data_IF_442562182450
#
_entry.id   IF_442562182450
#
_cell.length_a   1.000
_cell.length_b   1.000
_cell.length_c   1.000
_cell.angle_alpha   90.00
_cell.angle_beta   90.00
_cell.angle_gamma   90.00
#
_symmetry.space_group_name_H-M   'P 1'
#
loop_
_entity.id
_entity.type
_entity.pdbx_description
1 polymer ?
#
# COMPACT_ATOMS: atom_id res chain seq x y z
N UNK A 1 25.21 6.37 55.73
CA UNK A 1 25.90 5.69 55.29
C UNK A 1 26.46 5.43 54.37
N UNK A 2 27.04 5.43 53.25
CA UNK A 2 28.22 6.44 53.33
C UNK A 2 27.60 7.64 52.30
N UNK A 3 27.71 9.31 52.23
CA UNK A 3 27.85 9.75 51.39
C UNK A 3 29.01 10.29 50.49
N UNK A 4 28.93 10.75 49.19
CA UNK A 4 29.72 11.66 48.81
C UNK A 4 29.40 12.42 47.34
N UNK A 5 28.97 13.61 47.44
CA UNK A 5 28.91 14.25 46.36
C UNK A 5 29.86 14.85 45.69
N UNK A 6 29.76 15.97 44.58
CA UNK A 6 30.26 16.01 43.24
C UNK A 6 31.11 17.44 43.12
N UNK A 7 32.23 16.98 42.23
CA UNK A 7 32.15 18.85 41.82
C UNK A 7 33.03 18.43 40.57
N UNK A 8 33.68 18.94 39.47
CA UNK A 8 33.63 20.22 38.90
C UNK A 8 33.72 19.90 37.10
N UNK A 9 33.00 21.54 36.35
CA UNK A 9 32.80 21.22 35.14
C UNK A 9 33.76 22.39 34.29
N UNK A 10 33.77 22.34 33.06
CA UNK A 10 34.20 23.44 31.94
C UNK A 10 35.57 22.69 31.30
N UNK A 11 35.31 22.71 30.11
CA UNK A 11 36.13 23.95 29.43
C UNK A 11 35.44 24.06 28.08
N UNK A 12 35.01 25.06 27.54
CA UNK A 12 34.60 24.92 25.87
C UNK A 12 35.80 25.15 24.86
N UNK A 13 35.72 24.21 23.72
CA UNK A 13 36.64 24.68 22.27
C UNK A 13 35.81 25.33 21.70
N UNK A 14 36.08 26.70 20.65
CA UNK A 14 35.64 27.91 20.35
C UNK A 14 35.08 27.67 19.20
N UNK A 15 33.97 27.79 18.33
CA UNK A 15 33.74 27.76 16.99
C UNK A 15 34.59 28.62 15.97
N UNK A 16 35.09 27.42 14.66
CA UNK A 16 35.97 28.14 13.52
C UNK A 16 34.93 28.34 12.55
N UNK A 17 34.11 29.75 12.34
CA UNK A 17 33.34 30.18 11.44
C UNK A 17 33.52 30.03 9.85
N UNK A 18 32.66 30.36 8.82
CA UNK A 18 32.86 29.58 7.22
C UNK A 18 33.11 30.64 6.60
N UNK A 19 33.72 30.19 5.45
CA UNK A 19 34.05 30.59 4.44
C UNK A 19 32.71 30.29 3.27
N UNK A 20 31.87 31.35 2.60
CA UNK A 20 31.15 31.52 1.42
C UNK A 20 32.54 32.94 0.79
N UNK A 21 31.86 32.83 -0.66
CA UNK A 21 31.67 32.40 -1.58
C UNK A 21 32.18 33.05 -2.26
N UNK A 22 32.77 32.04 -3.92
CA UNK A 22 32.94 33.02 -5.08
C UNK A 22 32.06 32.39 -6.03
N UNK A 23 31.96 32.95 -6.71
CA UNK A 23 30.51 33.22 -8.15
C UNK A 23 31.34 34.30 -8.82
N UNK A 24 30.87 34.25 -10.42
CA UNK A 24 30.73 33.14 -11.29
C UNK A 24 31.67 34.40 -12.64
N UNK A 25 31.54 33.20 -13.79
CA UNK A 25 32.22 33.94 -14.70
C UNK A 25 31.34 33.22 -16.21
N UNK A 26 31.06 33.08 -16.96
CA UNK A 26 30.36 33.48 -18.23
C UNK A 26 29.98 34.21 -18.69
N UNK A 27 30.94 34.69 -19.83
CA UNK A 27 30.17 35.61 -20.86
C UNK A 27 29.85 34.20 -22.18
N UNK A 28 28.98 34.81 -23.18
CA UNK A 28 27.92 34.95 -24.21
C UNK A 28 28.47 34.71 -25.98
N UNK A 29 27.55 34.43 -26.60
CA UNK A 29 28.31 33.46 -27.94
C UNK A 29 27.75 34.35 -29.29
N UNK A 30 28.15 33.69 -30.82
CA UNK A 30 27.95 34.20 -31.94
C UNK A 30 28.97 34.94 -32.43
N UNK A 31 28.79 34.40 -34.13
CA UNK A 31 27.85 33.74 -35.10
C UNK A 31 29.03 33.56 -35.99
N UNK A 32 27.60 32.94 -37.06
CA UNK A 32 28.41 32.06 -38.38
C UNK A 32 28.26 33.00 -39.53
N UNK A 33 28.95 33.41 -40.70
CA UNK A 33 27.94 32.78 -42.00
C UNK A 33 28.42 32.12 -42.97
N UNK A 34 27.62 31.32 -43.66
CA UNK A 34 27.87 30.71 -45.13
C UNK A 34 27.98 31.57 -46.49
N UNK A 35 28.67 30.86 -47.18
CA UNK A 35 27.58 30.53 -48.75
C UNK A 35 27.74 29.63 -49.47
N UNK A 36 26.72 28.61 -50.07
CA UNK A 36 26.22 29.01 -51.64
C UNK A 36 26.80 28.07 -52.58
N UNK A 37 25.60 26.82 -53.01
CA UNK A 37 24.79 27.22 -54.22
C UNK A 37 24.07 25.73 -54.77
N UNK A 38 22.99 25.71 -54.78
CA UNK A 38 22.11 24.96 -55.81
C UNK A 38 22.22 23.94 -56.74
N UNK A 39 21.50 23.60 -57.55
CA UNK A 39 19.89 23.83 -57.75
C UNK A 39 18.85 22.27 -57.93
N UNK A 40 17.92 22.35 -57.42
CA UNK A 40 16.71 22.31 -58.05
C UNK A 40 16.75 21.11 -59.03
N UNK A 41 15.88 19.78 -58.86
CA UNK A 41 14.97 19.48 -59.60
C UNK A 41 13.69 18.77 -59.00
N UNK A 42 12.70 18.47 -59.39
CA UNK A 42 11.13 18.16 -59.18
C UNK A 42 10.10 18.07 -60.37
N UNK A 43 9.37 17.47 -60.84
CA UNK A 43 8.73 16.01 -59.72
C UNK A 43 7.85 15.01 -60.54
N UNK A 44 7.83 13.96 -60.17
CA UNK A 44 6.84 12.92 -60.67
C UNK A 44 5.74 12.14 -59.88
N UNK A 45 5.29 11.56 -60.18
CA UNK A 45 3.39 11.36 -59.71
C UNK A 45 3.07 9.75 -59.49
N UNK A 46 2.52 9.49 -58.70
CA UNK A 46 1.62 8.70 -58.13
C UNK A 46 2.59 6.90 -58.15
N UNK A 47 1.38 6.08 -57.66
CA UNK A 47 -0.07 5.83 -56.78
C UNK A 47 -0.33 5.67 -55.53
N UNK A 48 -1.47 5.78 -54.88
CA UNK A 48 -1.84 5.01 -53.90
C UNK A 48 -1.77 3.75 -53.79
N UNK A 49 -1.57 2.55 -52.37
CA UNK A 49 -2.71 0.96 -52.49
C UNK A 49 -3.49 1.60 -51.65
N UNK A 50 -4.77 0.76 -51.39
CA UNK A 50 -6.07 0.92 -50.75
C UNK A 50 -5.26 -0.85 -49.86
N UNK A 51 -6.02 -0.75 -49.07
CA UNK A 51 -5.92 -1.50 -47.56
C UNK A 51 -5.54 -2.99 -47.95
N UNK A 52 -4.48 -3.63 -47.61
CA UNK A 52 -4.13 -5.54 -47.88
C UNK A 52 -4.53 -5.80 -46.09
N UNK A 53 -5.47 -6.58 -46.20
CA UNK A 53 -5.39 -7.25 -44.53
C UNK A 53 -3.95 -7.96 -44.23
N UNK A 54 -3.00 -7.72 -43.63
CA UNK A 54 -1.89 -8.84 -43.20
C UNK A 54 -1.90 -9.33 -42.20
N UNK A 55 -1.27 -10.84 -41.61
CA UNK A 55 -2.11 -11.67 -40.88
C UNK A 55 -1.83 -11.72 -39.43
N UNK A 56 -2.47 -12.01 -38.79
CA UNK A 56 -2.28 -11.91 -36.74
C UNK A 56 -0.94 -12.21 -36.45
N UNK A 57 -0.54 -11.59 -36.33
CA UNK A 57 1.34 -11.94 -35.44
C UNK A 57 0.74 -12.00 -34.21
N UNK A 58 0.88 -13.28 -33.68
CA UNK A 58 1.27 -13.53 -32.17
C UNK A 58 2.07 -12.99 -31.71
N UNK A 59 2.09 -12.55 -30.26
CA UNK A 59 2.61 -11.51 -29.66
C UNK A 59 4.10 -11.97 -29.28
N UNK A 60 4.96 -11.85 -30.05
CA UNK A 60 6.60 -12.20 -30.17
C UNK A 60 7.24 -11.46 -29.07
N UNK A 61 7.86 -12.18 -27.57
CA UNK A 61 8.81 -11.94 -26.93
C UNK A 61 9.51 -11.03 -27.70
N UNK A 62 9.21 -9.68 -27.04
CA UNK A 62 10.01 -8.58 -27.02
C UNK A 62 11.63 -8.79 -26.73
N UNK A 63 12.63 -8.03 -27.48
CA UNK A 63 13.77 -8.30 -26.68
C UNK A 63 14.00 -7.19 -25.87
N UNK A 64 14.21 -8.43 -24.48
CA UNK A 64 15.08 -7.50 -22.85
C UNK A 64 14.01 -6.43 -22.72
N UNK A 65 13.31 -6.14 -22.25
CA UNK A 65 12.25 -5.35 -21.55
C UNK A 65 12.92 -4.37 -21.05
N UNK A 66 13.31 -2.93 -20.77
CA UNK A 66 13.70 -2.22 -19.96
C UNK A 66 13.52 -2.27 -18.73
N UNK A 67 13.94 -1.94 -17.63
CA UNK A 67 13.28 -1.73 -16.47
C UNK A 67 12.58 -0.37 -16.25
N UNK A 68 10.94 -0.80 -16.08
CA UNK A 68 9.99 1.11 -15.74
C UNK A 68 9.66 0.87 -14.92
N UNK A 69 9.21 -0.19 -13.94
CA UNK A 69 8.33 -0.50 -12.91
C UNK A 69 8.96 -0.20 -11.89
N UNK A 70 8.30 0.80 -10.75
CA UNK A 70 9.08 1.35 -9.35
C UNK A 70 8.19 0.52 -8.37
N UNK A 71 8.71 0.50 -7.54
CA UNK A 71 7.89 0.06 -5.90
C UNK A 71 8.51 0.17 -5.51
N UNK A 72 7.59 1.63 -4.89
CA UNK A 72 8.39 2.38 -3.89
C UNK A 72 8.00 1.83 -2.00
N UNK A 73 8.42 1.86 -1.01
CA UNK A 73 8.74 1.63 0.45
C UNK A 73 8.60 2.97 1.43
N UNK A 74 7.73 3.70 1.07
CA UNK A 74 8.20 4.64 2.35
C UNK A 74 8.13 4.18 3.80
N UNK A 75 8.93 4.23 4.53
CA UNK A 75 9.52 3.97 5.94
C UNK A 75 8.68 4.23 7.16
N UNK A 76 7.99 3.96 7.85
CA UNK A 76 7.26 3.60 9.24
C UNK A 76 7.21 4.91 9.81
N UNK A 77 7.52 6.29 9.47
CA UNK A 77 7.41 7.49 9.39
C UNK A 77 5.85 8.13 8.08
N UNK A 78 6.60 7.64 7.39
CA UNK A 78 5.65 8.15 6.15
C UNK A 78 4.18 8.24 6.88
N UNK A 79 3.35 6.80 7.45
CA UNK A 79 2.30 6.77 7.22
C UNK A 79 0.89 7.96 7.21
N UNK A 80 1.28 8.94 8.25
CA UNK A 80 0.59 10.15 8.06
C UNK A 80 0.70 10.92 7.09
N UNK A 81 1.82 11.12 5.92
CA UNK A 81 1.93 11.59 4.84
C UNK A 81 1.76 11.22 3.48
N UNK A 82 1.39 9.58 4.04
CA UNK A 82 1.21 8.47 2.71
C UNK A 82 0.36 9.72 1.50
N UNK A 83 -0.92 10.36 1.67
CA UNK A 83 -1.32 11.32 0.22
C UNK A 83 -0.27 12.16 -0.40
N UNK A 84 0.64 12.86 0.49
CA UNK A 84 1.35 13.66 0.06
C UNK A 84 2.79 13.06 -0.65
N UNK A 85 2.71 11.62 -0.11
CA UNK A 85 3.95 10.94 -0.80
C UNK A 85 3.33 10.41 -2.26
N UNK A 86 2.44 9.53 -2.60
CA UNK A 86 1.61 9.59 -3.48
C UNK A 86 1.57 10.60 -4.54
N UNK A 87 1.67 12.16 -4.01
CA UNK A 87 1.34 13.13 -5.13
C UNK A 87 3.16 13.26 -5.60
N UNK A 88 4.05 13.04 -4.86
CA UNK A 88 5.70 13.30 -5.09
C UNK A 88 5.34 12.13 -6.54
N UNK A 89 4.88 10.78 -6.33
CA UNK A 89 4.91 9.66 -7.74
C UNK A 89 4.00 9.96 -8.77
N UNK A 90 2.89 11.20 -8.69
CA UNK A 90 1.56 11.45 -9.74
C UNK A 90 2.56 12.39 -10.28
N UNK A 91 3.51 13.02 -9.66
CA UNK A 91 4.20 14.06 -10.36
C UNK A 91 5.56 14.03 -11.41
N UNK A 92 5.62 12.73 -11.40
CA UNK A 92 6.55 11.58 -11.90
C UNK A 92 5.66 10.75 -13.15
N UNK A 93 4.62 9.94 -12.75
CA UNK A 93 3.85 9.44 -13.61
C UNK A 93 2.58 9.38 -13.36
N UNK A 94 1.79 9.99 -14.24
CA UNK A 94 -0.15 9.13 -13.90
C UNK A 94 -0.24 7.86 -13.63
N UNK A 95 0.35 7.28 -14.02
CA UNK A 95 0.16 5.30 -13.52
C UNK A 95 1.36 5.09 -12.15
N UNK A 96 -0.21 5.74 -10.92
CA UNK A 96 0.27 5.04 -9.92
C UNK A 96 -0.62 4.77 -8.97
N UNK A 97 -0.39 3.19 -8.90
CA UNK A 97 -0.98 2.22 -7.85
C UNK A 97 -0.57 2.11 -6.26
N UNK A 98 -1.41 2.88 -5.52
CA UNK A 98 -1.70 2.82 -3.80
C UNK A 98 -1.64 1.50 -3.67
N UNK A 99 -0.25 1.86 -2.70
CA UNK A 99 -0.64 0.41 -1.61
C UNK A 99 -0.13 0.34 -0.18
N UNK A 100 -1.53 1.15 0.18
CA UNK A 100 -1.48 1.63 1.90
C UNK A 100 -0.71 -0.10 2.74
N UNK A 101 -0.19 0.41 4.15
CA UNK A 101 -0.21 1.75 4.27
C UNK A 101 1.03 2.48 4.23
N UNK A 102 1.80 1.90 3.11
CA UNK A 102 3.39 3.12 3.57
C UNK A 102 3.70 2.42 1.95
N UNK A 103 3.25 1.77 1.00
CA UNK A 103 3.85 1.63 -0.34
C UNK A 103 3.34 1.97 -1.50
N UNK A 104 3.57 2.18 -2.83
CA UNK A 104 3.26 2.57 -3.88
C UNK A 104 3.85 1.50 -5.17
N UNK A 105 3.10 1.29 -6.26
CA UNK A 105 3.53 0.97 -7.51
C UNK A 105 3.62 1.90 -8.27
N UNK A 106 4.59 2.54 -9.52
CA UNK A 106 4.64 3.34 -10.63
C UNK A 106 5.08 2.77 -11.32
N UNK A 107 4.28 2.77 -12.50
CA UNK A 107 5.30 2.43 -14.29
C UNK A 107 5.23 3.90 -14.63
N UNK A 108 6.92 4.16 -14.86
CA UNK A 108 7.70 5.36 -15.40
C UNK A 108 7.85 5.25 -17.22
N UNK A 109 7.66 4.03 -17.66
CA UNK A 109 7.96 4.06 -18.74
C UNK A 109 7.35 4.91 -19.52
N UNK A 110 6.05 5.58 -19.24
CA UNK A 110 6.10 7.27 -19.91
C UNK A 110 7.13 8.02 -20.09
N UNK A 111 7.80 8.15 -18.58
CA UNK A 111 8.25 9.52 -17.42
C UNK A 111 9.78 9.45 -18.43
N UNK A 112 10.02 8.04 -18.51
CA UNK A 112 11.77 8.12 -18.91
C UNK A 112 12.08 8.91 -20.13
N UNK A 113 11.55 8.87 -21.20
CA UNK A 113 12.03 10.08 -22.43
C UNK A 113 11.44 11.70 -21.69
N UNK A 114 10.70 11.33 -21.39
CA UNK A 114 10.12 12.96 -20.32
C UNK A 114 11.35 13.78 -19.73
N UNK A 115 11.43 12.94 -18.69
CA UNK A 115 12.93 13.15 -17.95
C UNK A 115 14.57 13.01 -18.16
N UNK A 116 14.67 12.52 -19.49
CA UNK A 116 15.94 11.83 -20.08
C UNK A 116 16.21 11.40 -18.91
N UNK A 117 16.25 10.87 -17.83
CA UNK A 117 16.57 9.56 -17.30
C UNK A 117 16.11 8.08 -17.29
N UNK A 118 17.00 7.32 -17.17
CA UNK A 118 16.44 5.54 -16.71
C UNK A 118 15.72 5.72 -15.84
N UNK A 119 14.83 4.11 -15.23
CA UNK A 119 14.45 4.28 -14.31
C UNK A 119 15.11 4.20 -13.10
N UNK A 120 16.25 3.85 -12.84
CA UNK A 120 17.38 4.00 -11.44
C UNK A 120 17.22 5.63 -11.49
N UNK A 121 17.37 6.53 -12.33
CA UNK A 121 17.30 8.06 -12.06
C UNK A 121 16.37 8.38 -11.35
N UNK A 122 15.27 7.84 -12.13
CA UNK A 122 13.40 8.23 -11.45
C UNK A 122 13.48 7.93 -10.28
N UNK A 123 13.63 6.83 -9.84
CA UNK A 123 13.89 6.21 -8.69
C UNK A 123 14.17 6.93 -7.42
N UNK A 124 16.15 7.70 -7.70
CA UNK A 124 16.97 8.60 -6.90
C UNK A 124 16.19 9.76 -7.03
N UNK A 125 15.48 10.10 -8.36
CA UNK A 125 14.59 11.55 -8.40
C UNK A 125 13.37 11.26 -7.23
N UNK A 126 12.57 10.04 -7.50
CA UNK A 126 11.36 10.44 -6.27
C UNK A 126 11.89 10.14 -4.59
N UNK A 127 12.99 9.58 -4.30
CA UNK A 127 13.88 9.44 -2.94
C UNK A 127 13.94 10.65 -2.59
N UNK A 128 14.86 11.67 -3.13
CA UNK A 128 15.08 12.55 -3.25
C UNK A 128 14.53 13.75 -3.02
N UNK A 129 12.61 13.79 -3.67
CA UNK A 129 11.44 14.72 -3.60
C UNK A 129 11.09 14.27 -2.20
N UNK A 130 10.56 12.87 -1.59
CA UNK A 130 10.12 12.38 -0.87
C UNK A 130 11.04 12.95 0.67
N UNK A 131 12.17 12.43 -0.06
CA UNK A 131 13.33 13.57 1.76
C UNK A 131 13.09 14.65 1.51
N UNK A 132 13.40 15.59 0.69
CA UNK A 132 13.08 17.25 0.75
C UNK A 132 12.30 17.32 0.98
N UNK A 133 10.76 17.36 0.86
CA UNK A 133 9.71 17.62 0.98
C UNK A 133 8.64 17.30 1.95
N UNK A 134 9.00 15.88 2.37
CA UNK A 134 7.99 15.39 3.59
C UNK A 134 8.81 14.56 4.23
N UNK A 135 10.14 14.58 4.24
CA UNK A 135 11.10 14.24 5.60
C UNK A 135 11.25 12.49 5.29
N UNK A 136 10.92 11.92 4.67
CA UNK A 136 10.29 10.76 4.40
C UNK A 136 11.76 9.82 3.78
N UNK A 137 12.32 8.58 4.14
CA UNK A 137 13.16 7.82 3.36
C UNK A 137 12.40 6.87 3.13
N UNK A 138 12.86 6.85 1.53
CA UNK A 138 12.65 5.41 1.12
C UNK A 138 13.16 4.56 0.06
N UNK A 139 13.11 3.21 0.30
CA UNK A 139 13.51 2.43 -0.27
C UNK A 139 12.86 2.28 -1.77
N UNK A 140 13.62 2.33 -2.77
CA UNK A 140 12.79 1.63 -3.90
C UNK A 140 13.51 0.75 -4.81
N UNK A 141 12.68 -0.36 -5.54
CA UNK A 141 12.80 -1.52 -5.99
C UNK A 141 12.49 -1.07 -7.51
N UNK A 142 13.86 -1.06 -8.16
CA UNK A 142 13.60 -1.08 -10.02
C UNK A 142 13.48 -2.35 -10.41
N UNK A 143 12.79 -2.55 -10.99
CA UNK A 143 12.25 -3.91 -12.61
C UNK A 143 11.43 -3.37 -13.48
N UNK A 144 11.33 -4.85 -14.14
CA UNK A 144 10.51 -5.01 -15.78
C UNK A 144 9.10 -5.10 -15.09
N UNK A 145 8.52 -5.29 -13.97
CA UNK A 145 7.36 -5.81 -13.70
C UNK A 145 7.41 -5.69 -12.07
N UNK A 146 5.93 -5.95 -11.43
CA UNK A 146 5.70 -4.97 -10.07
C UNK A 146 6.15 -6.45 -9.00
N UNK A 147 6.55 -7.35 -9.11
CA UNK A 147 7.21 -8.47 -8.67
C UNK A 147 8.39 -8.45 -8.57
N UNK A 148 8.92 -8.65 -9.34
CA UNK A 148 10.43 -7.86 -9.43
C UNK A 148 11.07 -6.48 -9.07
N UNK A 149 10.20 -5.52 -9.23
CA UNK A 149 10.59 -4.19 -8.52
C UNK A 149 10.23 -5.08 -6.69
N UNK A 150 9.44 -5.11 -6.62
CA UNK A 150 9.02 -5.34 -4.63
C UNK A 150 10.41 -6.27 -3.90
N UNK A 151 10.43 -7.07 -5.04
CA UNK A 151 11.86 -8.32 -4.14
C UNK A 151 12.64 -7.13 -4.16
N UNK A 152 13.35 -6.41 -5.26
CA UNK A 152 14.26 -5.59 -5.43
C UNK A 152 14.25 -4.75 -3.85
N UNK A 153 12.95 -4.00 -3.46
CA UNK A 153 13.21 -3.49 -2.43
C UNK A 153 13.03 -3.98 -1.34
N UNK A 154 12.62 -5.37 -1.24
CA UNK A 154 12.82 -6.14 0.20
C UNK A 154 14.01 -6.38 0.56
N UNK A 155 15.26 -6.86 -1.11
CA UNK A 155 16.08 -7.57 -0.16
C UNK A 155 17.40 -6.31 -0.51
N UNK A 156 17.38 -5.12 0.15
CA UNK A 156 18.43 -3.89 0.54
C UNK A 156 18.22 -3.31 1.49
N UNK A 157 19.09 -2.78 2.05
CA UNK A 157 18.74 -1.78 3.08
C UNK A 157 17.83 -0.46 3.11
N UNK A 158 17.13 -0.24 4.05
CA UNK A 158 16.40 0.94 4.00
C UNK A 158 16.80 2.02 3.22
N UNK A 159 16.25 2.76 2.24
CA UNK A 159 16.85 3.64 2.01
C UNK A 159 18.00 3.70 0.92
N UNK A 160 17.45 2.64 -0.19
CA UNK A 160 18.02 2.34 -1.14
C UNK A 160 17.80 1.69 -2.47
N UNK A 161 18.12 2.81 -3.30
CA UNK A 161 17.32 2.13 -4.86
C UNK A 161 17.92 0.51 -4.91
N UNK A 162 17.38 -0.16 -5.63
CA UNK A 162 17.62 -1.62 -6.19
C UNK A 162 17.58 -1.64 -7.80
N UNK A 163 18.12 -2.00 -8.76
CA UNK A 163 17.66 -2.15 -9.64
C UNK A 163 18.14 -3.54 -10.01
N UNK A 164 16.59 -4.21 -10.10
CA UNK A 164 16.96 -5.58 -11.19
C UNK A 164 17.47 -5.28 -12.79
N UNK A 165 18.74 -5.94 -13.06
CA UNK A 165 19.60 -5.89 -14.10
C UNK A 165 18.02 -6.76 -15.30
N UNK A 166 18.50 -5.83 -16.64
CA UNK A 166 17.06 -6.20 -17.14
C UNK A 166 17.70 -7.08 -18.16
N UNK A 167 16.79 -8.16 -18.95
CA UNK A 167 17.03 -9.63 -19.56
C UNK A 167 16.44 -10.78 -18.67
N UNK A 168 16.25 -11.69 -19.49
CA UNK A 168 16.26 -13.00 -18.78
C UNK A 168 17.69 -13.85 -17.95
N UNK A 169 18.53 -13.44 -18.58
CA UNK A 169 19.71 -14.01 -17.36
C UNK A 169 20.11 -13.12 -16.62
N UNK A 170 19.64 -11.50 -16.12
CA UNK A 170 20.14 -10.61 -15.23
C UNK A 170 19.13 -11.20 -14.19
N UNK A 171 17.45 -11.69 -14.70
CA UNK A 171 16.42 -11.91 -13.79
C UNK A 171 16.83 -13.16 -13.11
N UNK A 172 17.28 -14.25 -14.12
CA UNK A 172 17.43 -15.25 -13.45
C UNK A 172 18.81 -15.61 -12.58
N UNK A 173 19.86 -14.52 -12.59
CA UNK A 173 20.82 -14.14 -11.96
C UNK A 173 20.23 -13.83 -10.33
N UNK A 174 19.40 -12.60 -10.18
CA UNK A 174 18.82 -12.13 -9.17
C UNK A 174 18.28 -12.93 -8.78
N UNK A 175 17.36 -13.77 -8.80
CA UNK A 175 15.94 -14.12 -8.54
C UNK A 175 16.74 -16.12 -7.98
N UNK A 176 17.77 -16.66 -8.46
CA UNK A 176 18.53 -17.87 -8.26
C UNK A 176 18.75 -18.58 -7.06
N UNK A 177 19.41 -17.68 -6.27
CA UNK A 177 19.96 -18.11 -4.96
C UNK A 177 18.82 -17.52 -4.00
N UNK A 178 17.65 -16.97 -3.91
CA UNK A 178 16.85 -16.40 -2.90
C UNK A 178 16.19 -17.63 -2.92
N UNK A 179 15.57 -17.94 -1.14
CA UNK A 179 14.60 -18.91 -0.98
C UNK A 179 13.24 -18.73 -1.57
N UNK A 180 12.60 -20.02 -1.35
CA UNK A 180 11.70 -19.99 -1.65
C UNK A 180 10.62 -19.15 -0.98
N UNK A 181 10.96 -19.01 -0.31
CA UNK A 181 10.04 -17.77 0.83
C UNK A 181 9.96 -16.25 0.61
N UNK A 182 11.38 -16.06 -0.30
CA UNK A 182 11.30 -14.65 -0.51
C UNK A 182 10.80 -14.49 -1.93
N UNK A 183 9.97 -15.34 -2.64
CA UNK A 183 9.57 -14.62 -3.89
C UNK A 183 7.69 -14.44 -3.67
N UNK A 184 7.82 -13.49 -4.10
CA UNK A 184 6.43 -12.77 -3.88
C UNK A 184 5.21 -12.97 -4.60
N UNK A 185 4.77 -13.26 -3.29
CA UNK A 185 3.01 -13.97 -3.41
C UNK A 185 3.15 -15.24 -3.03
N UNK A 186 4.58 -16.42 -2.68
CA UNK A 186 4.19 -17.09 -2.08
C UNK A 186 4.14 -17.29 -0.39
N UNK A 187 3.13 -17.73 -0.16
CA UNK A 187 2.50 -17.86 1.36
C UNK A 187 3.78 -18.77 2.40
N UNK A 188 3.72 -18.43 3.93
CA UNK A 188 4.63 -19.71 4.18
C UNK A 188 4.30 -21.39 4.39
N UNK A 189 2.80 -21.59 3.74
CA UNK A 189 2.69 -22.74 3.49
C UNK A 189 3.07 -23.48 2.46
N UNK A 190 2.76 -22.67 1.81
CA UNK A 190 3.47 -23.32 -0.08
C UNK A 190 4.91 -23.08 0.14
N UNK A 191 5.79 -22.45 0.58
CA UNK A 191 7.16 -22.23 0.92
C UNK A 191 7.36 -23.79 1.33
N UNK A 192 6.88 -24.09 2.81
CA UNK A 192 6.97 -25.11 3.55
C UNK A 192 6.79 -26.49 2.59
N UNK A 193 5.88 -26.66 1.96
CA UNK A 193 5.38 -27.68 1.12
C UNK A 193 6.28 -27.79 -0.24
N UNK A 194 6.48 -26.43 -0.87
CA UNK A 194 7.85 -26.82 -1.90
C UNK A 194 9.18 -27.38 -0.92
N UNK A 195 9.45 -26.70 0.10
CA UNK A 195 10.60 -27.06 1.03
C UNK A 195 10.67 -28.50 1.24
N UNK A 196 9.38 -29.05 1.62
CA UNK A 196 9.38 -30.87 1.86
C UNK A 196 9.95 -31.44 0.68
N UNK A 197 9.76 -31.15 -0.55
CA UNK A 197 10.29 -31.43 -1.96
C UNK A 197 11.45 -31.65 -2.12
N UNK A 198 11.96 -30.64 -1.04
CA UNK A 198 13.75 -30.22 -1.70
C UNK A 198 13.70 -28.96 -2.51
N UNK A 199 12.35 -28.22 -3.12
CA UNK A 199 12.80 -26.99 -3.46
C UNK A 199 13.06 -25.77 -2.61
N UNK A 200 13.93 -25.79 -1.79
CA UNK A 200 14.25 -24.48 -1.19
C UNK A 200 14.37 -23.11 -2.12
N UNK A 201 15.03 -23.21 -3.13
CA UNK A 201 15.69 -22.00 -3.81
C UNK A 201 14.81 -21.49 -4.74
N UNK A 202 14.16 -20.50 -5.47
CA UNK A 202 13.96 -20.06 -6.31
C UNK A 202 14.42 -20.50 -7.96
N UNK A 203 15.79 -20.55 -8.05
CA UNK A 203 16.45 -21.36 -8.82
C UNK A 203 16.00 -22.98 -9.41
N UNK A 204 15.76 -23.64 -8.01
CA UNK A 204 15.25 -25.17 -7.69
C UNK A 204 14.19 -25.03 -8.24
N UNK A 205 13.12 -24.10 -8.22
CA UNK A 205 11.82 -24.15 -8.40
C UNK A 205 11.58 -24.20 -10.13
N UNK A 206 12.70 -22.94 -10.08
CA UNK A 206 12.22 -22.61 -12.01
C UNK A 206 12.70 -23.87 -12.47
N UNK A 207 14.01 -24.39 -12.33
CA UNK A 207 14.48 -25.78 -13.03
C UNK A 207 13.03 -27.21 -13.01
N UNK A 208 12.33 -27.17 -11.77
CA UNK A 208 11.45 -28.53 -11.78
C UNK A 208 10.63 -28.43 -12.64
N UNK A 209 10.09 -29.79 -12.94
CA UNK A 209 9.17 -29.70 -14.19
C UNK A 209 8.02 -29.15 -14.20
N UNK A 210 6.97 -29.22 -14.83
CA UNK A 210 6.08 -28.00 -14.60
C UNK A 210 4.91 -28.83 -13.75
N UNK A 211 5.09 -30.38 -14.38
CA UNK A 211 3.92 -31.60 -13.39
C UNK A 211 4.39 -31.65 -11.73
N UNK A 212 5.69 -31.96 -11.71
CA UNK A 212 5.62 -32.11 -10.48
C UNK A 212 5.45 -30.44 -9.81
N UNK A 213 5.81 -29.33 -9.67
CA UNK A 213 4.86 -28.38 -8.93
C UNK A 213 3.55 -28.34 -8.65
N UNK A 214 3.18 -28.59 -10.15
CA UNK A 214 1.59 -28.81 -9.88
C UNK A 214 0.76 -30.11 -9.15
N UNK A 215 1.40 -31.29 -8.68
CA UNK A 215 1.44 -31.99 -8.25
C UNK A 215 1.41 -31.88 -6.62
N UNK A 216 2.32 -31.03 -6.63
CA UNK A 216 2.16 -30.33 -4.66
C UNK A 216 1.25 -29.16 -4.59
N UNK A 217 1.33 -28.33 -5.16
CA UNK A 217 0.49 -27.20 -5.49
C UNK A 217 -1.00 -27.28 -5.89
N UNK A 218 -1.25 -28.11 -6.71
CA UNK A 218 -2.34 -28.17 -7.88
C UNK A 218 -1.96 -27.29 -8.88
N UNK A 219 -3.04 -27.71 -10.03
CA UNK A 219 -2.63 -26.69 -11.18
C UNK A 219 -2.18 -25.89 -11.85
N UNK A 220 -3.34 -24.42 -10.85
CA UNK A 220 -3.26 -23.21 -10.93
C UNK A 220 -2.10 -22.67 -10.67
N UNK A 221 -1.89 -23.15 -8.93
CA UNK A 221 -0.69 -22.85 -8.68
C UNK A 221 0.58 -23.08 -8.73
N UNK A 222 0.42 -24.17 -9.32
CA UNK A 222 2.03 -24.79 -9.84
C UNK A 222 2.56 -24.14 -11.14
N UNK A 223 1.27 -23.73 -11.76
CA UNK A 223 1.68 -22.97 -13.14
C UNK A 223 2.03 -21.68 -12.77
N UNK A 224 1.48 -20.80 -11.88
CA UNK A 224 1.62 -18.98 -11.26
C UNK A 224 3.09 -18.98 -10.36
N UNK A 225 3.12 -20.61 -9.41
CA UNK A 225 4.61 -20.33 -9.09
C UNK A 225 5.67 -20.24 -9.64
N UNK A 226 5.37 -21.41 -10.89
CA UNK A 226 6.56 -21.68 -12.20
C UNK A 226 6.66 -20.35 -12.65
N UNK A 227 5.90 -19.29 -13.16
CA UNK A 227 5.95 -18.49 -13.88
C UNK A 227 6.88 -17.30 -12.95
N UNK A 228 6.11 -17.44 -11.77
CA UNK A 228 6.95 -16.15 -10.68
C UNK A 228 8.06 -16.84 -10.57
N UNK A 229 8.53 -17.60 -10.60
CA UNK A 229 10.18 -18.37 -10.22
C UNK A 229 10.80 -17.99 -11.70
N UNK A 230 10.40 -17.86 -12.94
CA UNK A 230 10.94 -17.01 -14.02
C UNK A 230 10.83 -15.88 -14.07
N UNK A 231 10.61 -14.90 -13.06
CA UNK A 231 10.22 -13.98 -12.97
C UNK A 231 8.91 -12.92 -13.52
N UNK A 232 8.35 -14.04 -14.15
CA UNK A 232 7.15 -13.29 -14.76
C UNK A 232 6.38 -13.25 -14.00
N UNK A 233 5.74 -12.27 -14.08
CA UNK A 233 4.07 -11.43 -13.49
C UNK A 233 3.70 -10.51 -14.53
N UNK A 234 2.49 -11.34 -15.50
CA UNK A 234 1.61 -10.19 -16.07
C UNK A 234 0.71 -9.34 -15.31
N UNK A 235 0.66 -9.15 -14.36
CA UNK A 235 -0.24 -8.16 -13.74
C UNK A 235 0.45 -6.56 -13.67
N UNK A 236 -0.84 -5.66 -14.14
CA UNK A 236 -0.27 -4.52 -14.86
C UNK A 236 0.01 -3.80 -13.54
N UNK A 237 0.40 -2.61 -13.81
CA UNK A 237 0.41 -1.27 -12.43
C UNK A 237 -1.01 -0.54 -12.92
N UNK A 238 -2.30 -0.72 -11.84
CA UNK A 238 -3.34 -0.26 -11.86
C UNK A 238 -3.48 0.99 -11.65
N UNK A 239 -3.54 2.59 -12.58
CA UNK A 239 -3.88 3.70 -11.94
C UNK A 239 -4.91 3.19 -10.73
N UNK A 240 -4.76 3.85 -9.71
CA UNK A 240 -5.55 3.96 -8.57
C UNK A 240 -5.59 4.84 -7.19
N UNK A 241 -6.43 5.31 -7.07
CA UNK A 241 -6.46 6.12 -6.06
C UNK A 241 -6.43 4.94 -4.45
N UNK A 242 -5.35 5.18 -3.76
CA UNK A 242 -5.41 4.16 -2.09
C UNK A 242 -6.50 4.16 -2.00
N UNK A 243 -6.88 2.59 -2.05
CA UNK A 243 -8.43 2.14 -1.31
C UNK A 243 -8.01 2.43 -0.30
N UNK A 244 -9.09 3.34 0.32
CA UNK A 244 -9.24 4.08 2.06
C UNK A 244 -9.80 3.46 2.89
N UNK A 245 -8.90 2.44 3.68
CA UNK A 245 -9.84 2.12 4.45
C UNK A 245 -8.93 2.62 6.06
N UNK A 246 -10.57 2.32 6.59
CA UNK A 246 -10.43 3.22 7.68
C UNK A 246 -9.90 2.08 9.41
N UNK A 247 -9.37 2.20 9.60
CA UNK A 247 -9.12 0.69 10.95
C UNK A 247 -9.44 1.24 12.50
N UNK A 248 -9.84 0.45 13.28
CA UNK A 248 -9.90 0.90 14.42
C UNK A 248 -9.69 -0.41 15.10
N UNK A 249 -8.47 -0.32 16.56
CA UNK A 249 -8.31 -1.79 16.97
C UNK A 249 -8.17 -1.59 18.74
N UNK A 250 -8.69 -2.72 18.82
CA UNK A 250 -8.71 -2.61 20.28
C UNK A 250 -8.14 -4.12 20.64
N UNK A 251 -6.96 -4.20 21.92
CA UNK A 251 -6.31 -5.13 22.45
C UNK A 251 -6.44 -5.03 23.79
N UNK A 252 -7.00 -6.27 24.27
CA UNK A 252 -7.74 -6.49 26.23
C UNK A 252 -6.41 -6.64 26.56
N UNK A 253 -6.11 -6.34 28.17
CA UNK A 253 -4.99 -6.35 28.90
C UNK A 253 -5.04 -7.83 29.04
N UNK A 254 -6.19 -8.85 29.46
CA UNK A 254 -6.35 -10.03 29.80
C UNK A 254 -6.67 -11.06 28.68
N UNK A 255 -6.67 -12.09 27.96
CA UNK A 255 -7.38 -12.98 27.34
C UNK A 255 -8.77 -12.84 27.49
N UNK A 256 -9.80 -12.57 26.95
CA UNK A 256 -11.29 -11.83 27.31
C UNK A 256 -11.81 -12.89 26.57
N UNK A 257 -12.64 -13.49 27.66
CA UNK A 257 -13.73 -15.01 27.53
C UNK A 257 -15.08 -13.90 27.77
N UNK A 258 -15.34 -12.75 28.01
CA UNK A 258 -16.94 -12.62 28.43
C UNK A 258 -17.00 -12.17 27.07
N UNK A 259 -18.64 -12.37 26.45
CA UNK A 259 -19.31 -12.08 25.65
C UNK A 259 -19.74 -10.71 25.36
N UNK A 260 -20.01 -10.27 26.90
CA UNK A 260 -20.42 -8.94 26.87
C UNK A 260 -19.66 -7.82 26.70
N UNK A 261 -18.13 -8.15 27.33
CA UNK A 261 -16.73 -7.27 27.20
C UNK A 261 -16.92 -7.48 25.55
N UNK A 262 -16.55 -8.32 24.77
CA UNK A 262 -16.14 -8.41 23.70
C UNK A 262 -17.03 -6.90 22.88
N UNK A 263 -18.65 -7.73 23.18
CA UNK A 263 -19.71 -6.98 22.49
C UNK A 263 -19.41 -5.01 22.55
N UNK A 264 -19.11 -4.58 24.15
CA UNK A 264 -18.93 -3.33 23.78
C UNK A 264 -17.54 -2.51 23.52
N UNK A 265 -16.72 -3.66 23.39
CA UNK A 265 -15.65 -3.64 22.46
C UNK A 265 -16.08 -3.49 21.41
N UNK A 266 -16.60 -4.03 20.54
CA UNK A 266 -17.31 -3.87 19.27
C UNK A 266 -17.89 -2.70 18.61
N UNK A 267 -18.80 -2.16 19.59
CA UNK A 267 -19.86 -1.13 19.73
C UNK A 267 -18.52 0.25 19.78
N UNK A 268 -17.60 0.03 20.64
CA UNK A 268 -16.75 1.34 20.85
C UNK A 268 -16.13 1.07 19.30
N UNK A 269 -15.56 0.05 18.83
CA UNK A 269 -14.68 0.47 17.55
C UNK A 269 -15.77 0.47 16.30
N UNK A 270 -16.97 0.24 16.55
CA UNK A 270 -18.23 0.73 15.06
C UNK A 270 -18.30 2.17 15.52
N UNK A 271 -18.74 2.80 16.84
CA UNK A 271 -18.47 4.10 16.99
C UNK A 271 -17.23 4.92 17.00
N UNK A 272 -15.89 4.74 16.97
CA UNK A 272 -15.08 5.23 16.33
C UNK A 272 -14.85 4.94 15.06
N UNK A 273 -15.10 4.28 14.33
CA UNK A 273 -14.75 4.11 12.84
C UNK A 273 -16.31 4.64 12.52
N UNK A 274 -17.26 4.74 12.64
CA UNK A 274 -18.52 5.75 12.32
C UNK A 274 -18.19 7.15 12.25
N UNK A 275 -17.24 7.69 13.16
CA UNK A 275 -16.91 9.12 13.81
C UNK A 275 -16.00 9.41 12.49
N UNK A 276 -14.75 8.51 12.46
CA UNK A 276 -13.38 8.85 11.58
C UNK A 276 -14.31 9.07 10.28
N UNK A 277 -15.57 7.98 9.78
CA UNK A 277 -15.47 7.63 8.38
C UNK A 277 -16.54 9.30 7.87
N UNK A 278 -17.38 9.87 9.50
CA UNK A 278 -17.95 10.99 9.00
C UNK A 278 -17.82 12.14 8.90
N UNK A 279 -16.29 11.83 9.67
CA UNK A 279 -15.68 12.70 9.80
C UNK A 279 -14.60 13.68 8.89
N UNK A 280 -14.03 12.07 8.30
CA UNK A 280 -13.66 12.36 6.32
C UNK A 280 -14.80 12.18 5.27
N UNK A 281 -15.82 12.20 5.40
CA UNK A 281 -17.11 12.75 4.18
C UNK A 281 -17.39 11.43 3.64
N UNK A 282 -16.56 10.30 4.33
CA UNK A 282 -16.61 8.71 3.62
C UNK A 282 -17.75 7.58 4.11
N UNK A 283 -18.16 6.86 3.07
CA UNK A 283 -19.23 6.07 3.38
C UNK A 283 -18.57 4.77 3.16
N UNK A 284 -18.78 3.71 4.14
CA UNK A 284 -17.93 2.12 3.55
C UNK A 284 -19.12 1.47 3.09
N UNK A 285 -18.20 0.53 2.00
CA UNK A 285 -19.27 -0.68 1.27
C UNK A 285 -18.45 -1.93 1.75
N UNK A 286 -17.51 -2.32 2.84
CA UNK A 286 -17.53 -3.16 3.22
C UNK A 286 -16.86 -3.41 4.44
N UNK A 287 -17.06 -4.21 5.70
CA UNK A 287 -16.57 -4.14 6.85
C UNK A 287 -15.76 -5.78 6.84
N UNK A 288 -14.79 -5.61 7.77
CA UNK A 288 -14.03 -6.42 8.03
C UNK A 288 -13.80 -6.89 9.27
N UNK A 289 -13.92 -7.89 10.31
CA UNK A 289 -13.60 -8.15 11.64
C UNK A 289 -12.49 -8.84 11.57
N UNK A 290 -11.43 -9.15 12.76
CA UNK A 290 -10.07 -9.89 12.59
C UNK A 290 -10.47 -9.85 14.35
N UNK A 291 -10.25 -10.73 14.60
CA UNK A 291 -10.13 -11.55 15.93
C UNK A 291 -8.90 -12.09 16.01
N UNK A 292 -8.26 -11.67 16.85
CA UNK A 292 -6.92 -12.65 17.53
C UNK A 292 -6.97 -13.17 18.85
N UNK A 293 -6.63 -14.60 18.90
CA UNK A 293 -7.22 -15.06 19.66
C UNK A 293 -5.88 -15.71 20.41
N UNK A 294 -5.42 -16.23 21.52
CA UNK A 294 -4.68 -16.32 23.36
C UNK A 294 -3.99 -17.42 22.31
N UNK A 295 -4.02 -18.55 21.32
CA UNK A 295 -3.70 -19.55 20.54
C UNK A 295 -2.97 -18.99 19.46
N UNK A 296 -2.85 -17.72 19.49
CA UNK A 296 -2.07 -17.00 18.05
C UNK A 296 -2.75 -17.52 16.62
N UNK A 297 -4.08 -18.28 16.87
CA UNK A 297 -5.21 -17.73 15.92
C UNK A 297 -5.56 -16.58 15.32
N UNK A 298 -5.62 -16.54 14.06
CA UNK A 298 -5.91 -15.04 13.71
C UNK A 298 -7.57 -15.40 12.88
N UNK A 299 -8.50 -15.48 13.17
CA UNK A 299 -9.69 -15.10 12.49
C UNK A 299 -10.71 -13.74 11.75
N UNK A 300 -10.09 -13.95 10.49
CA UNK A 300 -10.90 -12.78 9.82
C UNK A 300 -11.65 -12.99 8.83
N UNK A 301 -13.44 -12.25 8.72
CA UNK A 301 -14.17 -12.11 8.10
C UNK A 301 -14.51 -11.22 7.41
N UNK A 302 -14.78 -10.96 6.25
CA UNK A 302 -15.54 -9.63 5.47
C UNK A 302 -16.60 -9.39 5.06
N UNK A 303 -17.48 -9.08 4.99
CA UNK A 303 -19.01 -8.56 5.07
C UNK A 303 -19.34 -7.56 4.09
N UNK A 304 -19.50 -7.62 2.79
CA UNK A 304 -20.34 -6.65 1.92
C UNK A 304 -21.24 -5.85 2.50
N UNK A 305 -21.64 -4.44 2.93
CA UNK A 305 -22.48 -3.83 3.20
C UNK A 305 -23.64 -4.00 2.24
N UNK A 306 -24.82 -4.12 2.56
CA UNK A 306 -26.04 -3.77 1.62
C UNK A 306 -26.12 -2.16 0.73
N UNK A 307 -25.75 -1.50 1.77
CA UNK A 307 -25.87 0.11 1.61
C UNK A 307 -24.28 0.49 1.93
N UNK A 308 -23.73 1.71 0.96
CA UNK A 308 -22.66 2.20 1.57
C UNK A 308 -22.93 2.98 2.72
N UNK A 309 -22.86 2.77 3.91
CA UNK A 309 -22.58 3.78 5.11
C UNK A 309 -21.67 3.72 6.16
N UNK A 310 -21.69 4.83 7.15
CA UNK A 310 -20.65 5.85 8.19
C UNK A 310 -22.12 5.35 9.20
N UNK A 311 -22.99 4.93 9.39
CA UNK A 311 -24.01 4.90 10.36
C UNK A 311 -23.71 3.54 11.86
N UNK A 312 -23.26 4.22 13.18
CA UNK A 312 -22.63 3.38 14.10
C UNK A 312 -23.45 2.56 14.28
N UNK A 313 -24.78 2.40 14.16
CA UNK A 313 -25.94 1.19 14.36
C UNK A 313 -25.95 0.12 13.31
N UNK A 314 -25.54 0.54 12.25
CA UNK A 314 -25.29 -0.74 11.11
C UNK A 314 -24.21 -1.30 10.77
N UNK A 315 -23.02 -0.15 11.09
CA UNK A 315 -21.63 -1.17 11.49
C UNK A 315 -21.99 -1.97 12.78
N UNK A 316 -21.92 -1.56 13.87
CA UNK A 316 -22.40 -2.08 15.21
C UNK A 316 -22.84 -3.59 14.66
N UNK A 317 -24.12 -3.38 14.31
CA UNK A 317 -24.99 -4.37 13.87
C UNK A 317 -24.32 -5.78 12.83
N UNK A 318 -23.34 -5.03 12.12
CA UNK A 318 -22.59 -5.22 11.25
C UNK A 318 -21.53 -6.57 12.02
N UNK A 319 -20.62 -6.08 12.78
CA UNK A 319 -19.62 -6.23 13.79
C UNK A 319 -20.25 -7.59 14.48
N UNK A 320 -21.00 -7.16 15.00
CA UNK A 320 -21.80 -8.45 16.00
C UNK A 320 -22.47 -9.63 14.90
N UNK A 321 -22.90 -9.74 13.99
CA UNK A 321 -23.31 -10.65 13.19
C UNK A 321 -21.87 -10.97 12.48
N UNK A 322 -20.89 -10.45 12.76
CA UNK A 322 -19.51 -10.95 11.65
C UNK A 322 -18.72 -12.38 12.81
N UNK A 323 -18.67 -11.26 14.08
CA UNK A 323 -18.47 -11.87 15.51
C UNK A 323 -19.10 -13.46 15.61
N UNK A 324 -20.54 -13.24 15.77
CA UNK A 324 -21.02 -14.15 16.29
C UNK A 324 -21.37 -15.55 15.18
N UNK A 325 -21.08 -15.03 14.19
CA UNK A 325 -21.00 -16.11 12.65
C UNK A 325 -18.70 -17.32 13.12
N UNK A 326 -18.34 -16.20 13.66
CA UNK A 326 -16.98 -16.84 14.02
C UNK A 326 -17.21 -18.14 15.07
N UNK A 327 -18.61 -18.40 15.90
CA UNK A 327 -18.93 -19.24 16.73
C UNK A 327 -17.69 -19.42 17.54
N UNK A 328 -17.16 -18.53 18.32
CA UNK A 328 -15.88 -18.04 19.81
C UNK A 328 -16.10 -19.33 20.97
N UNK A 329 -17.19 -20.64 20.64
CA UNK A 329 -17.04 -21.27 21.70
C UNK A 329 -16.01 -21.45 22.75
N UNK A 330 -15.71 -20.52 23.71
CA UNK A 330 -14.50 -20.97 25.31
C UNK A 330 -13.02 -20.41 24.11
N UNK A 331 -13.04 -19.45 22.83
CA UNK A 331 -12.30 -19.51 22.17
C UNK A 331 -11.78 -18.04 23.29
N UNK A 332 -10.26 -17.74 23.94
CA UNK A 332 -9.80 -16.19 24.50
C UNK A 332 -9.34 -15.20 23.22
N UNK A 333 -10.32 -14.41 23.71
CA UNK A 333 -9.76 -13.33 22.53
C UNK A 333 -8.92 -12.48 23.11
N UNK A 334 -7.84 -12.43 22.27
CA UNK A 334 -6.57 -10.95 22.88
C UNK A 334 -6.59 -9.64 22.51
N UNK A 335 -7.14 -9.32 20.89
CA UNK A 335 -7.51 -8.61 20.37
C UNK A 335 -8.63 -8.69 19.33
N UNK A 336 -9.24 -7.65 19.17
CA UNK A 336 -10.46 -7.26 17.84
C UNK A 336 -9.76 -5.87 17.07
N UNK A 337 -10.07 -6.32 15.98
CA UNK A 337 -9.84 -5.19 14.89
C UNK A 337 -11.02 -5.32 13.79
N UNK A 338 -11.69 -4.34 13.48
CA UNK A 338 -12.51 -3.76 12.91
C UNK A 338 -11.61 -2.61 11.56
N UNK A 339 -12.30 -2.92 10.36
CA UNK A 339 -11.83 -2.42 9.06
C UNK A 339 -12.68 -2.27 8.32
N UNK A 340 -13.12 -0.84 8.03
CA UNK A 340 -13.82 -0.26 6.85
C UNK A 340 -13.73 -0.30 5.77
N UNK A 341 -13.53 -0.89 4.64
CA UNK A 341 -13.08 -1.45 3.24
C UNK A 341 -13.58 -0.66 2.28
N UNK A 342 -12.94 -0.15 0.77
CA UNK A 342 -14.02 0.02 -0.29
C UNK A 342 -15.21 1.60 0.05
N UNK A 343 -14.44 2.51 0.20
CA UNK A 343 -14.83 4.03 1.04
C UNK A 343 -14.92 4.69 -0.11
N UNK A 344 -16.29 4.78 0.04
CA UNK A 344 -16.39 6.07 -0.93
C UNK A 344 -16.88 7.44 -0.66
N UNK A 345 -16.79 8.71 -1.26
CA UNK A 345 -17.52 9.58 -0.36
C UNK A 345 -18.82 9.96 -0.61
N UNK A 346 -19.14 10.00 0.95
CA UNK A 346 -20.75 10.14 0.97
C UNK A 346 -21.67 10.70 0.05
N UNK A 347 -21.06 11.61 -0.65
CA UNK A 347 -21.79 12.43 -1.68
C UNK A 347 -21.81 11.42 -3.21
N UNK A 348 -21.28 10.47 -3.17
CA UNK A 348 -21.70 9.72 -4.33
C UNK A 348 -22.19 8.29 -3.81
N UNK A 349 -22.42 8.51 -2.91
CA UNK A 349 -23.41 7.25 -2.36
C UNK A 349 -24.40 7.20 -2.31
N UNK A 350 -25.37 6.38 -3.61
CA UNK A 350 -26.64 6.10 -3.71
C UNK A 350 -26.92 5.14 -1.89
N UNK A 351 -28.10 5.91 -1.70
CA UNK A 351 -28.68 5.39 0.24
C UNK A 351 -30.10 5.57 -0.30
N UNK A 352 -30.72 4.46 0.35
CA UNK A 352 -32.13 4.78 0.45
C UNK A 352 -32.41 5.34 1.57
N UNK A 353 -33.13 6.52 1.51
CA UNK A 353 -33.86 7.01 2.43
C UNK A 353 -34.36 6.54 3.52
N UNK A 354 -34.58 6.25 4.48
CA UNK A 354 -35.08 5.37 5.64
C UNK A 354 -36.47 5.62 5.24
N UNK A 355 -37.29 5.03 5.69
CA UNK A 355 -38.82 5.39 5.82
C UNK A 355 -38.92 5.16 7.48
N UNK A 356 -38.39 4.55 8.37
CA UNK A 356 -38.69 4.59 9.78
C UNK A 356 -38.34 5.93 10.66
N UNK A 357 -39.18 7.04 11.34
CA UNK A 357 -38.31 7.62 11.65
C UNK A 357 -37.45 7.39 12.99
N UNK A 358 -37.52 6.31 13.25
CA UNK A 358 -36.27 5.95 14.80
C UNK A 358 -35.10 5.85 14.21
N UNK A 359 -34.77 5.63 13.02
CA UNK A 359 -33.41 5.61 12.14
C UNK A 359 -32.97 7.09 11.77
N UNK A 360 -33.90 7.69 11.40
CA UNK A 360 -33.97 9.27 10.96
C UNK A 360 -32.89 10.25 12.53
N UNK A 361 -34.04 9.96 13.36
CA UNK A 361 -33.40 10.68 14.86
C UNK A 361 -32.46 9.60 15.24
N UNK A 362 -31.70 8.66 15.49
CA UNK A 362 -30.80 8.06 15.77
C UNK A 362 -29.75 8.62 14.34
N UNK A 363 -29.50 8.93 13.11
CA UNK A 363 -28.98 9.74 12.63
C UNK A 363 -28.36 11.17 13.15
N UNK A 364 -29.83 11.74 13.35
CA UNK A 364 -29.48 13.53 14.36
C UNK A 364 -29.21 13.38 15.30
N UNK A 365 -29.19 11.90 16.36
CA UNK A 365 -28.06 12.02 17.81
C UNK A 365 -26.71 11.77 17.29
N UNK A 366 -26.27 10.76 15.80
CA UNK A 366 -24.90 10.81 16.05
C UNK A 366 -24.20 12.28 15.32
N UNK A 367 -24.67 12.89 14.17
CA UNK A 367 -24.68 14.13 13.79
C UNK A 367 -24.48 15.34 14.92
N UNK A 368 -25.39 15.37 16.42
CA UNK A 368 -25.18 15.82 17.10
C UNK A 368 -23.56 15.77 18.13
N UNK A 369 -24.03 14.11 18.13
CA UNK A 369 -22.73 13.75 19.11
C UNK A 369 -21.36 14.63 18.48
N UNK A 370 -21.66 13.81 17.18
CA UNK A 370 -20.34 14.11 16.53
C UNK A 370 -19.83 15.84 16.45
N UNK A 371 -20.84 16.90 16.74
CA UNK A 371 -20.47 17.90 16.47
C UNK A 371 -19.93 18.44 18.02
N UNK A 372 -20.77 17.42 19.05
CA UNK A 372 -20.13 17.67 20.47
C UNK A 372 -19.05 17.44 20.72
N UNK A 373 -18.31 16.22 20.33
CA UNK A 373 -16.85 15.90 20.47
C UNK A 373 -16.03 16.58 18.98
N UNK A 374 -16.23 17.18 18.63
CA UNK A 374 -15.75 17.87 17.27
C UNK A 374 -15.26 19.42 18.60
N UNK A 375 -16.62 20.15 18.92
CA UNK A 375 -16.24 21.36 19.71
C UNK A 375 -15.72 20.57 21.16
N UNK A 376 -15.92 20.10 21.80
CA UNK A 376 -15.71 19.55 23.49
C UNK A 376 -14.51 18.71 23.33
N UNK A 377 -14.24 17.43 22.41
CA UNK A 377 -13.40 16.65 22.46
C UNK A 377 -13.69 15.17 22.72
N UNK A 378 -13.33 14.56 22.53
CA UNK A 378 -13.96 12.77 22.38
C UNK A 378 -14.67 12.43 23.58
N UNK A 379 -14.45 12.63 24.63
CA UNK A 379 -15.29 12.32 25.99
C UNK A 379 -16.68 13.48 26.46
N UNK A 380 -17.21 14.27 25.70
CA UNK A 380 -17.92 14.83 25.45
C UNK A 380 -19.42 14.42 24.92
N UNK A 381 -19.21 13.15 24.14
CA UNK A 381 -20.43 12.95 23.82
C UNK A 381 -19.95 11.21 23.65
N UNK A 382 -20.76 9.47 23.90
CA UNK A 382 -20.49 8.31 24.10
C UNK A 382 -22.03 7.97 24.19
N UNK A 383 -21.90 6.81 23.55
CA UNK A 383 -22.90 5.77 23.23
C UNK A 383 -23.12 5.45 24.69
N UNK A 384 -24.26 5.34 25.16
CA UNK A 384 -24.79 5.15 26.80
C UNK A 384 -24.29 3.86 26.47
N UNK A 385 -24.42 2.57 25.84
CA UNK A 385 -23.81 0.82 26.38
C UNK A 385 -22.36 0.81 26.05
N UNK A 386 -21.41 2.32 26.48
CA UNK A 386 -20.25 1.97 26.33
C UNK A 386 -19.70 2.96 27.87
N UNK A 387 -20.69 3.08 28.68
CA UNK A 387 -20.65 3.85 29.84
C UNK A 387 -20.95 2.74 31.22
N UNK A 388 -19.81 2.41 31.98
CA UNK A 388 -20.26 1.83 33.13
C UNK A 388 -21.24 1.67 33.97
N UNK A 389 -21.99 0.77 33.97
CA UNK A 389 -23.55 1.02 34.51
C UNK A 389 -23.93 1.85 35.46
N UNK A 390 -24.09 2.65 35.64
CA UNK A 390 -24.90 3.69 36.83
C UNK A 390 -25.06 2.68 37.69
N UNK A 391 -25.39 3.80 38.87
CA UNK A 391 -25.44 3.18 40.35
C UNK A 391 -27.04 2.77 40.34
N UNK A 392 -27.15 1.24 40.30
CA UNK A 392 -28.57 0.83 40.84
C UNK A 392 -28.79 1.70 41.96
N UNK A 393 -29.77 2.35 41.96
CA UNK A 393 -30.68 3.24 42.55
C UNK A 393 -31.57 2.28 43.64
N UNK A 394 -31.24 2.41 44.69
CA UNK A 394 -32.06 0.98 45.71
C UNK A 394 -33.20 1.95 46.46
N UNK A 395 -34.31 1.18 45.80
CA UNK A 395 -35.86 1.91 46.29
C UNK A 395 -36.08 1.67 48.07
#
# INVERSE_FOLDING_TARGET
MTERAPRHPADPVPPVRPAHPADPVRPRPHPDPHPADAPERAPEHRPEPAPGRGPASAPGCEPGAEPHVLYVHFGARAASRYPELLEVLADITPVVQALPPDAALADVRGALRYFRRDAAGLAALVRLRAAALHDADCTVGVAVNPLLARMAAHDGPPGAVRCVPPGEAGTADFLAAKPAAALYGIGPATARALSAYGLHTVGRIAAAHPYTLQRILGAAHGRLVRERAHGVDPTPVTPGAPARSVRAARRFDRDELDAGVRGRALLGLSDELGFRLRTEGRVARALTLTVRCADRSVLTRTRRLAEPTAHTPLLAATAYALHDAFALQRARVRAVELRAEDLTAAELASRQLPLDPREDNARRAEAAADRARLRFGGAAAGLAGLLPGGPTTPG
#
